data_IF_871508359260
#
_entry.id   IF_871508359260
#
_cell.length_a   1.000
_cell.length_b   1.000
_cell.length_c   1.000
_cell.angle_alpha   90.00
_cell.angle_beta   90.00
_cell.angle_gamma   90.00
#
_symmetry.space_group_name_H-M   'P 1'
#
loop_
_entity.id
_entity.type
_entity.pdbx_description
1 polymer ?
#
# COMPACT_ATOMS: atom_id res chain seq x y z
N UNK A 1 -4.37 -15.52 17.93
CA UNK A 1 -3.12 -15.33 17.58
C UNK A 1 -3.11 -14.01 16.91
N UNK A 2 -1.58 -13.30 16.66
CA UNK A 2 -1.13 -11.99 16.08
C UNK A 2 -1.51 -12.67 14.54
N UNK A 3 -1.92 -11.60 13.73
CA UNK A 3 -1.71 -11.79 12.21
C UNK A 3 -0.54 -11.36 11.75
N UNK A 4 0.20 -12.29 11.02
CA UNK A 4 1.71 -12.82 11.03
C UNK A 4 1.82 -11.65 9.53
N UNK A 5 3.01 -10.60 9.49
CA UNK A 5 3.58 -9.72 8.34
C UNK A 5 3.90 -9.95 6.93
N UNK A 6 3.39 -9.69 6.13
CA UNK A 6 3.49 -9.79 4.58
C UNK A 6 4.63 -10.82 4.61
N UNK A 7 6.33 -10.05 5.00
CA UNK A 7 7.59 -10.50 5.30
C UNK A 7 7.72 -12.09 5.87
N UNK A 8 6.57 -12.14 6.38
CA UNK A 8 6.76 -13.67 7.05
C UNK A 8 5.75 -15.11 6.60
N UNK A 9 5.54 -14.74 5.32
CA UNK A 9 4.54 -15.21 4.83
C UNK A 9 4.51 -15.46 2.89
N UNK A 10 4.14 -16.56 2.29
CA UNK A 10 4.16 -16.67 1.20
C UNK A 10 2.47 -16.26 0.96
N UNK A 11 1.96 -15.66 -0.04
CA UNK A 11 0.81 -14.99 -0.42
C UNK A 11 0.50 -15.66 -2.13
N UNK A 12 -0.68 -16.58 -1.85
CA UNK A 12 -1.13 -17.24 -3.10
C UNK A 12 -1.03 -16.06 -4.41
N UNK A 13 -1.70 -15.18 -4.24
CA UNK A 13 -2.64 -14.06 -5.32
C UNK A 13 -1.99 -13.01 -5.15
N UNK A 14 -0.21 -13.51 -5.41
CA UNK A 14 0.81 -12.05 -5.11
C UNK A 14 0.36 -11.25 -6.32
N UNK A 15 0.16 -11.01 -7.56
CA UNK A 15 -0.14 -9.76 -8.14
C UNK A 15 -1.49 -8.80 -7.75
N UNK A 16 -2.83 -9.89 -7.40
CA UNK A 16 -3.85 -9.16 -6.55
C UNK A 16 -3.98 -8.58 -5.02
N UNK A 17 -2.88 -9.38 -4.65
CA UNK A 17 -2.79 -8.66 -3.23
C UNK A 17 -1.57 -6.94 -3.33
N UNK A 18 -0.62 -7.18 -4.67
CA UNK A 18 0.05 -6.01 -4.97
C UNK A 18 -1.24 -4.98 -5.45
N UNK A 19 -1.68 -5.22 -6.51
CA UNK A 19 -2.73 -4.20 -6.61
C UNK A 19 -3.80 -3.53 -5.87
N UNK A 20 -3.86 -4.60 -4.99
CA UNK A 20 -4.58 -4.05 -3.61
C UNK A 20 -3.97 -3.70 -2.36
N UNK A 21 -2.75 -3.65 -2.32
CA UNK A 21 -1.71 -2.99 -1.80
C UNK A 21 -1.51 -1.38 -2.97
N UNK A 22 -1.80 -1.02 -4.14
CA UNK A 22 -1.63 -0.13 -5.00
C UNK A 22 -2.75 0.65 -4.76
N UNK A 23 -3.67 0.31 -4.48
CA UNK A 23 -5.53 0.84 -3.99
C UNK A 23 -5.58 1.38 -3.01
N UNK A 24 -4.97 0.59 -2.13
CA UNK A 24 -4.82 1.54 -0.07
C UNK A 24 -3.86 2.02 -0.50
N UNK A 25 -2.35 2.47 -1.18
CA UNK A 25 -1.54 3.42 -1.14
C UNK A 25 -2.22 4.60 -2.00
N UNK A 26 -2.84 4.88 -2.92
CA UNK A 26 -4.01 5.42 -3.66
C UNK A 26 -5.08 6.25 -3.09
N UNK A 27 -5.53 5.76 -2.03
CA UNK A 27 -6.69 5.96 -1.27
C UNK A 27 -6.36 6.77 -0.03
N UNK A 28 -5.16 6.44 0.60
CA UNK A 28 -4.13 7.00 1.71
C UNK A 28 -3.68 8.28 1.08
N UNK A 29 -3.28 8.95 -0.51
CA UNK A 29 -2.89 9.88 -1.23
C UNK A 29 -4.20 10.72 -1.32
N UNK A 30 -5.44 9.82 -2.37
CA UNK A 30 -6.23 10.71 -3.04
C UNK A 30 -7.42 11.12 -2.08
N UNK A 31 -7.65 10.22 -0.95
CA UNK A 31 -8.74 10.43 -0.27
C UNK A 31 -8.46 11.18 1.31
N UNK A 32 -7.46 10.76 1.65
CA UNK A 32 -6.75 10.92 3.25
C UNK A 32 -5.70 11.73 3.48
N UNK A 33 -5.11 12.54 2.39
CA UNK A 33 -3.57 13.38 2.08
C UNK A 33 -2.73 13.20 3.21
N UNK A 34 -2.71 11.11 3.22
CA UNK A 34 -1.21 10.64 3.68
C UNK A 34 -0.62 10.36 3.24
N UNK A 35 0.99 9.87 3.34
CA UNK A 35 1.81 9.28 2.80
C UNK A 35 2.00 8.46 4.26
N UNK A 36 2.71 7.02 3.68
CA UNK A 36 2.91 6.30 5.01
C UNK A 36 4.05 6.59 5.63
N UNK A 37 4.80 6.83 4.48
CA UNK A 37 6.15 7.50 4.59
C UNK A 37 7.60 6.38 5.26
N UNK A 38 6.83 4.91 5.13
CA UNK A 38 7.85 3.82 5.90
C UNK A 38 7.18 2.39 5.07
N UNK A 39 6.11 2.57 3.84
CA UNK A 39 5.64 1.28 3.81
C UNK A 39 6.40 0.41 3.70
N UNK A 40 6.61 -0.84 4.00
CA UNK A 40 7.19 -2.19 3.40
C UNK A 40 7.03 -3.62 3.80
N UNK A 41 7.32 -4.26 3.58
CA UNK A 41 6.60 -5.54 3.64
C UNK A 41 6.61 -6.24 5.39
N UNK A 42 7.03 -5.06 6.04
CA UNK A 42 7.41 -5.36 7.50
C UNK A 42 6.06 -4.69 8.38
N UNK A 43 5.87 -3.62 7.50
CA UNK A 43 4.37 -2.86 8.08
C UNK A 43 3.45 -3.00 7.44
N UNK A 44 3.26 -4.42 6.64
CA UNK A 44 1.93 -4.99 6.22
C UNK A 44 1.71 -6.41 7.21
N UNK A 45 0.49 -6.52 7.55
CA UNK A 45 0.03 -7.48 7.85
C UNK A 45 -0.94 -8.09 6.99
N UNK A 46 -0.93 -9.40 7.43
CA UNK A 46 -1.84 -10.44 6.59
C UNK A 46 -2.96 -11.10 7.37
N UNK A 47 -4.02 -10.84 7.40
CA UNK A 47 -4.98 -10.83 7.94
C UNK A 47 -6.70 -11.19 7.19
N UNK A 48 -7.17 -12.32 7.60
CA UNK A 48 -8.20 -12.55 6.99
C UNK A 48 -8.69 -12.88 5.18
N UNK A 49 -6.99 -12.84 5.02
CA UNK A 49 -6.79 -13.21 3.06
C UNK A 49 -6.41 -11.71 2.92
N UNK A 50 -6.50 -10.56 3.15
CA UNK A 50 -6.18 -9.31 2.99
C UNK A 50 -4.45 -8.42 3.53
N UNK A 51 -4.28 -7.97 2.70
CA UNK A 51 -3.12 -7.22 3.35
C UNK A 51 -3.57 -6.00 4.72
N UNK A 52 -3.17 -5.33 5.21
CA UNK A 52 -3.55 -4.52 6.32
C UNK A 52 -2.09 -3.51 6.51
N UNK A 53 -1.98 -2.01 6.42
CA UNK A 53 -1.06 -1.53 6.69
C UNK A 53 -1.14 -0.92 8.25
N UNK A 54 -0.26 -0.94 8.77
CA UNK A 54 0.21 -0.80 10.14
C UNK A 54 1.48 0.38 10.32
N UNK A 55 1.45 0.61 11.37
CA UNK A 55 2.55 1.80 11.91
C UNK A 55 2.33 3.27 11.06
N UNK A 56 1.10 3.91 10.71
CA UNK A 56 0.50 4.70 9.95
C UNK A 56 0.48 5.96 10.66
N UNK A 57 1.57 6.03 11.90
CA UNK A 57 1.45 6.92 12.99
C UNK A 57 2.57 7.84 12.43
N UNK A 58 3.57 6.78 11.84
CA UNK A 58 5.11 7.72 11.03
C UNK A 58 4.59 8.26 9.95
N UNK A 59 3.48 8.29 9.06
CA UNK A 59 2.59 8.88 8.21
C UNK A 59 2.89 10.40 8.32
N UNK A 60 3.38 11.18 6.64
CA UNK A 60 3.09 12.28 6.87
C UNK A 60 2.48 12.75 5.67
N UNK A 61 1.39 14.08 5.73
CA UNK A 61 0.96 14.60 4.90
C UNK A 61 1.10 15.32 3.56
N UNK A 62 0.18 15.72 2.65
CA UNK A 62 0.44 16.22 1.37
C UNK A 62 1.56 17.40 1.59
N UNK A 63 1.67 18.03 2.73
CA UNK A 63 1.93 19.39 2.75
C UNK A 63 3.17 19.70 3.72
N UNK A 64 3.53 18.06 4.11
CA UNK A 64 5.11 17.96 4.06
C UNK A 64 6.13 18.49 2.98
N UNK A 65 7.29 19.07 2.96
CA UNK A 65 7.72 19.58 1.40
C UNK A 65 8.73 18.15 0.57
N UNK A 66 8.69 16.98 1.49
CA UNK A 66 9.06 15.61 0.57
C UNK A 66 8.13 14.45 0.89
N UNK A 67 6.54 14.78 0.79
CA UNK A 67 5.17 13.87 0.71
C UNK A 67 5.63 13.36 -0.56
N UNK A 68 5.76 13.65 -1.77
CA UNK A 68 5.96 13.14 -3.03
C UNK A 68 7.26 12.30 -3.27
N UNK A 69 8.67 12.42 -2.48
CA UNK A 69 9.26 11.75 -2.81
C UNK A 69 8.95 10.63 -1.68
N UNK A 70 8.37 10.41 -0.78
CA UNK A 70 7.95 9.41 0.51
C UNK A 70 7.21 8.58 -0.53
N UNK A 71 6.14 9.35 -1.09
CA UNK A 71 5.12 8.70 -1.89
C UNK A 71 5.61 7.67 -2.65
N UNK A 72 6.54 8.09 -3.80
CA UNK A 72 7.60 7.10 -4.61
C UNK A 72 8.20 6.42 -4.02
N UNK A 73 8.89 6.54 -2.93
CA UNK A 73 9.78 5.13 -2.43
C UNK A 73 8.81 4.27 -1.68
N UNK A 74 7.65 5.04 -1.10
CA UNK A 74 6.68 3.40 -0.48
C UNK A 74 5.93 3.03 -1.80
N UNK A 75 5.42 3.30 -2.92
CA UNK A 75 5.50 2.49 -4.43
C UNK A 75 6.44 1.81 -4.57
N UNK A 76 7.90 2.24 -5.06
CA UNK A 76 9.09 1.12 -5.12
C UNK A 76 9.12 0.35 -4.19
N UNK A 77 8.96 0.22 -3.06
CA UNK A 77 8.83 -0.50 -2.38
C UNK A 77 7.91 -1.95 -3.34
N UNK A 78 6.79 -1.41 -3.05
CA UNK A 78 5.65 -2.36 -2.92
C UNK A 78 6.49 -2.85 -4.60
N UNK A 79 6.65 -2.54 -5.50
CA UNK A 79 7.12 -2.62 -7.27
C UNK A 79 7.97 -3.91 -6.83
N UNK A 80 9.13 -3.47 -5.86
CA UNK A 80 10.24 -4.31 -5.90
C UNK A 80 9.91 -5.78 -4.64
N UNK A 81 8.81 -5.22 -4.16
CA UNK A 81 8.17 -6.85 -3.48
C UNK A 81 7.62 -7.91 -4.27
N UNK A 82 6.51 -6.87 -5.31
CA UNK A 82 5.93 -7.71 -6.60
C UNK A 82 6.85 -8.77 -7.40
N UNK A 83 8.36 -7.58 -7.92
CA UNK A 83 8.93 -8.12 -8.75
C UNK A 83 9.89 -8.88 -8.00
N UNK A 84 10.21 -9.17 -6.78
CA UNK A 84 10.61 -10.21 -6.66
C UNK A 84 9.95 -11.49 -6.51
N UNK A 85 8.80 -11.58 -6.80
CA UNK A 85 7.77 -12.73 -7.16
C UNK A 85 8.02 -12.89 -8.53
N UNK A 86 8.81 -12.87 -9.24
CA UNK A 86 8.85 -13.46 -10.52
C UNK A 86 7.87 -12.38 -11.61
N UNK A 87 7.52 -11.08 -11.11
CA UNK A 87 6.29 -10.38 -11.95
C UNK A 87 7.51 -9.34 -12.45
N UNK A 88 7.38 -8.58 -13.67
CA UNK A 88 7.74 -7.36 -14.17
C UNK A 88 6.63 -6.58 -14.55
N UNK A 89 6.63 -5.69 -12.94
CA UNK A 89 5.93 -4.31 -13.20
C UNK A 89 6.97 -3.17 -13.11
N UNK A 90 6.95 -2.46 -14.19
CA UNK A 90 7.09 -0.97 -13.79
C UNK A 90 6.81 0.44 -12.85
N UNK A 91 7.86 1.08 -12.65
CA UNK A 91 7.40 2.06 -11.19
C UNK A 91 6.36 2.78 -11.80
N UNK A 92 6.81 4.03 -13.04
CA UNK A 92 6.00 4.19 -13.59
C UNK A 92 4.59 4.11 -13.87
N UNK A 93 4.23 3.10 -14.33
CA UNK A 93 2.67 2.61 -14.20
C UNK A 93 2.36 2.35 -12.92
N UNK A 94 2.82 1.79 -11.88
CA UNK A 94 2.26 1.99 -10.59
C UNK A 94 2.08 3.01 -10.01
N UNK A 95 3.30 4.35 -10.11
CA UNK A 95 2.91 5.40 -9.66
C UNK A 95 1.64 6.21 -10.77
N UNK A 96 1.62 6.31 -11.59
CA UNK A 96 0.28 6.56 -13.04
C UNK A 96 -1.15 5.85 -11.82
N UNK A 97 -1.38 4.70 -11.28
CA UNK A 97 -1.94 3.87 -11.19
C UNK A 97 -2.31 4.97 -9.93
N UNK A 98 -1.73 4.99 -9.01
CA UNK A 98 -1.41 5.80 -7.70
C UNK A 98 -1.74 7.24 -7.72
N UNK A 99 -1.51 7.97 -9.02
CA UNK A 99 -1.83 9.05 -9.08
C UNK A 99 -2.98 9.67 -9.87
N UNK A 100 -3.19 9.62 -10.77
CA UNK A 100 -4.40 9.42 -11.71
C UNK A 100 -5.30 8.48 -11.75
N UNK A 101 -5.47 7.14 -11.44
CA UNK A 101 -6.47 6.33 -11.46
C UNK A 101 -7.74 6.46 -10.24
N UNK A 102 -8.75 6.38 -10.58
CA UNK A 102 -10.09 6.20 -9.54
C UNK A 102 -9.63 5.46 -8.81
N UNK A 103 -9.77 5.68 -7.24
CA UNK A 103 -9.56 4.62 -6.14
C UNK A 103 -11.11 3.87 -5.81
N UNK A 104 -11.21 2.90 -5.28
CA UNK A 104 -12.18 1.96 -5.15
C UNK A 104 -13.59 3.01 -4.33
N UNK A 105 -14.64 2.71 -4.23
CA UNK A 105 -15.35 3.28 -2.85
C UNK A 105 -15.16 2.69 -1.63
N UNK A 106 -15.15 3.41 -0.45
CA UNK A 106 -14.88 2.57 0.34
C UNK A 106 -16.06 2.20 0.73
N UNK A 107 -15.90 1.01 1.28
CA UNK A 107 -17.56 0.68 2.00
C UNK A 107 -17.24 1.09 3.97
N UNK A 108 -18.34 1.55 4.44
CA UNK A 108 -18.32 2.22 5.62
C UNK A 108 -18.15 0.74 6.58
N UNK A 109 -17.05 0.86 7.65
CA UNK A 109 -16.61 0.07 8.17
C UNK A 109 -17.65 -0.65 9.38
N UNK A 110 -17.33 -1.78 9.11
CA UNK A 110 -18.18 -2.83 9.99
C UNK A 110 -18.58 -2.44 11.22
N UNK A 111 -19.87 -1.70 12.08
CA UNK A 111 -20.12 -1.64 13.39
C UNK A 111 -19.87 0.11 13.33
N UNK A 112 -19.56 0.98 12.49
CA UNK A 112 -19.51 2.49 12.63
C UNK A 112 -20.44 3.18 12.37
N UNK A 113 -21.56 3.51 12.89
CA UNK A 113 -23.13 4.40 12.68
C UNK A 113 -22.70 5.44 14.01
#
# INVERSE_FOLDING_TARGET
SAAPRLRDIEVDKKFETFSEMLDMVAVSWQKANLVHADLSEYNILWYEGQPWFIDVGQGVTEQHPHSEEFLVRDVTRLVHWINKQGYEVELADSILRVLEEPVPDLESLPGVD
#
